data_IF_077577041251
#
_entry.id   IF_077577041251
#
_cell.length_a   1.000
_cell.length_b   1.000
_cell.length_c   1.000
_cell.angle_alpha   90.00
_cell.angle_beta   90.00
_cell.angle_gamma   90.00
#
_symmetry.space_group_name_H-M   'P 1'
#
loop_
_entity.id
_entity.type
_entity.pdbx_description
1 polymer ?
#
# COMPACT_ATOMS: atom_id res chain seq x y z
N UNK A 1 -11.40 -5.17 14.66
CA UNK A 1 -11.97 -4.36 14.91
C UNK A 1 -13.52 -5.13 14.33
N UNK A 2 -14.84 -5.59 15.17
CA UNK A 2 -16.07 -5.89 14.89
C UNK A 2 -16.55 -5.21 13.79
N UNK A 3 -17.17 -5.04 12.57
CA UNK A 3 -18.33 -4.84 11.65
C UNK A 3 -19.34 -4.00 12.75
N UNK A 4 -19.59 -4.13 13.83
CA UNK A 4 -20.64 -3.62 14.59
C UNK A 4 -20.09 -2.91 15.49
N UNK A 5 -18.79 -2.91 15.74
CA UNK A 5 -18.30 -1.33 16.03
C UNK A 5 -18.05 -0.28 14.90
N UNK A 6 -18.05 -0.42 13.36
CA UNK A 6 -18.02 0.30 12.91
C UNK A 6 -19.39 0.92 12.49
N UNK A 7 -20.07 0.40 12.24
CA UNK A 7 -21.82 1.22 11.88
C UNK A 7 -21.90 2.15 13.74
N UNK A 8 -21.76 1.38 14.22
CA UNK A 8 -21.81 2.29 15.66
C UNK A 8 -21.26 3.67 15.61
N UNK A 9 -19.65 3.34 15.41
CA UNK A 9 -18.88 4.80 14.76
C UNK A 9 -19.56 5.69 13.81
N UNK A 10 -20.07 5.00 12.74
CA UNK A 10 -20.63 6.41 11.92
C UNK A 10 -22.06 6.66 12.75
N UNK A 11 -22.56 5.91 13.14
CA UNK A 11 -23.83 6.73 13.74
C UNK A 11 -23.22 7.54 15.05
N UNK A 12 -22.39 7.25 15.44
CA UNK A 12 -21.80 8.41 16.39
C UNK A 12 -21.57 10.02 15.47
N UNK A 13 -20.35 9.47 14.74
CA UNK A 13 -20.24 10.69 13.80
C UNK A 13 -21.45 11.32 12.79
N UNK A 14 -22.78 10.64 12.99
CA UNK A 14 -23.36 11.54 12.07
C UNK A 14 -24.29 12.22 13.43
N UNK A 15 -23.91 11.59 14.77
CA UNK A 15 -24.54 12.92 15.36
C UNK A 15 -23.93 13.83 16.22
N UNK A 16 -22.45 13.59 16.24
CA UNK A 16 -21.93 14.79 16.67
C UNK A 16 -21.73 16.17 16.09
N UNK A 17 -21.02 17.38 17.40
CA UNK A 17 -21.34 18.49 16.87
C UNK A 17 -19.81 18.56 16.18
N UNK A 18 -19.47 18.37 14.86
CA UNK A 18 -18.44 18.60 13.32
C UNK A 18 -18.85 19.00 12.58
N UNK A 19 -17.94 20.33 11.81
CA UNK A 19 -18.12 20.84 10.30
C UNK A 19 -18.62 19.66 9.19
N UNK A 20 -19.37 19.95 8.30
CA UNK A 20 -19.69 19.00 7.19
C UNK A 20 -18.62 18.28 7.19
N UNK A 21 -17.33 19.22 6.76
CA UNK A 21 -15.79 18.72 6.35
C UNK A 21 -15.08 17.81 7.00
N UNK A 22 -15.21 18.35 8.29
CA UNK A 22 -14.64 17.12 9.64
C UNK A 22 -15.07 15.92 9.41
N UNK A 23 -16.39 15.75 9.59
CA UNK A 23 -17.42 14.80 9.01
C UNK A 23 -17.27 13.89 7.77
N UNK A 24 -17.01 14.48 6.87
CA UNK A 24 -16.55 14.02 5.48
C UNK A 24 -15.26 13.34 5.62
N UNK A 25 -14.35 14.36 5.85
CA UNK A 25 -13.20 13.12 6.11
C UNK A 25 -13.24 11.93 7.37
N UNK A 26 -13.78 12.06 7.94
CA UNK A 26 -13.95 10.65 8.56
C UNK A 26 -15.09 9.69 8.15
N UNK A 27 -15.83 10.06 7.58
CA UNK A 27 -16.26 8.76 6.84
C UNK A 27 -15.97 8.44 5.63
N UNK A 28 -14.49 8.79 5.30
CA UNK A 28 -13.87 8.21 3.89
C UNK A 28 -12.96 6.66 4.38
N UNK A 29 -12.53 7.10 5.42
CA UNK A 29 -11.62 5.37 5.82
C UNK A 29 -12.76 4.71 6.49
N UNK A 30 -13.79 4.90 7.09
CA UNK A 30 -14.98 4.27 8.12
C UNK A 30 -15.52 3.50 6.64
N UNK A 31 -16.46 4.23 5.54
CA UNK A 31 -16.77 3.57 4.53
C UNK A 31 -16.18 2.18 3.93
N UNK A 32 -14.61 2.34 4.14
CA UNK A 32 -13.97 1.05 3.89
C UNK A 32 -14.15 -0.38 4.82
N UNK A 33 -14.25 0.35 5.88
CA UNK A 33 -13.83 -0.48 7.01
C UNK A 33 -15.79 -1.24 7.35
N UNK A 34 -16.80 -0.26 6.66
CA UNK A 34 -17.98 -0.76 7.45
C UNK A 34 -18.18 -2.56 6.34
N UNK A 35 -18.79 -2.75 7.17
CA UNK A 35 -19.17 -4.22 7.01
C UNK A 35 -17.83 -5.48 6.85
N UNK A 36 -16.66 -4.95 7.10
CA UNK A 36 -15.63 -5.68 7.12
C UNK A 36 -16.06 -7.28 7.55
N UNK A 37 -15.99 -8.52 6.40
CA UNK A 37 -15.78 -9.57 6.93
C UNK A 37 -17.89 -10.05 6.35
N UNK A 38 -18.41 -9.13 5.87
CA UNK A 38 -20.02 -9.45 5.68
C UNK A 38 -20.24 -8.68 4.55
N UNK A 39 -19.48 -7.53 3.77
CA UNK A 39 -19.83 -7.07 2.80
C UNK A 39 -18.32 -7.17 1.88
N UNK A 40 -18.79 -7.42 0.27
CA UNK A 40 -17.45 -7.80 -0.59
C UNK A 40 -16.34 -6.73 -0.10
N UNK A 41 -15.16 -6.90 -0.51
CA UNK A 41 -14.05 -6.02 -0.51
C UNK A 41 -13.96 -4.81 -1.55
N UNK A 42 -14.61 -5.33 -2.95
CA UNK A 42 -15.11 -4.13 -4.16
C UNK A 42 -15.95 -3.39 -3.63
N UNK A 43 -17.30 -3.88 -2.69
CA UNK A 43 -18.27 -3.05 -2.56
C UNK A 43 -17.90 -1.83 -1.81
N UNK A 44 -16.97 -2.25 -0.41
CA UNK A 44 -16.36 -1.22 0.44
C UNK A 44 -15.36 -0.48 -0.27
N UNK A 45 -14.86 -0.63 -1.56
CA UNK A 45 -14.21 0.40 -1.95
C UNK A 45 -14.98 1.32 -2.90
N UNK A 46 -16.14 0.61 -3.39
CA UNK A 46 -17.06 1.44 -4.44
C UNK A 46 -17.53 2.51 -3.03
N UNK A 47 -17.59 2.04 -1.26
CA UNK A 47 -18.68 2.76 -0.66
C UNK A 47 -17.42 4.08 -0.42
N UNK A 48 -16.19 3.81 0.24
CA UNK A 48 -15.02 4.45 0.42
C UNK A 48 -14.88 5.99 -1.00
N UNK A 49 -15.33 5.61 -2.09
CA UNK A 49 -15.04 6.13 -3.14
C UNK A 49 -16.12 7.41 -3.49
N UNK A 50 -17.66 6.84 -3.01
CA UNK A 50 -18.71 7.40 -2.83
C UNK A 50 -18.54 8.42 -1.67
N UNK A 51 -18.42 8.68 -0.51
CA UNK A 51 -18.05 8.89 0.73
C UNK A 51 -16.73 10.16 0.29
N UNK A 52 -15.65 9.74 -0.53
CA UNK A 52 -14.84 11.23 -0.83
C UNK A 52 -14.71 11.69 -1.76
N UNK A 53 -15.89 11.18 -2.57
CA UNK A 53 -16.49 11.80 -3.62
C UNK A 53 -17.20 13.40 -3.23
N UNK A 54 -18.25 12.66 -2.48
CA UNK A 54 -19.12 13.82 -1.63
C UNK A 54 -18.17 14.93 -0.68
N UNK A 55 -16.92 14.52 -0.33
CA UNK A 55 -15.61 15.34 0.32
C UNK A 55 -15.61 16.50 -0.67
N UNK A 56 -15.03 15.92 -1.65
CA UNK A 56 -14.91 16.78 -2.84
C UNK A 56 -15.94 17.38 -3.21
N UNK A 57 -17.18 17.06 -3.34
CA UNK A 57 -18.58 18.45 -3.34
C UNK A 57 -18.46 19.14 -2.93
N UNK A 58 -18.15 19.08 -1.39
CA UNK A 58 -18.73 20.40 -0.37
C UNK A 58 -17.31 20.88 -0.58
N UNK A 59 -15.78 20.58 -1.23
CA UNK A 59 -15.10 21.32 -1.43
C UNK A 59 -14.26 20.76 -2.80
N UNK A 60 -14.88 21.55 -3.96
CA UNK A 60 -14.27 21.58 -4.96
C UNK A 60 -13.17 22.28 -5.62
N UNK A 61 -12.74 23.14 -5.03
CA UNK A 61 -11.71 24.00 -4.84
C UNK A 61 -10.42 23.70 -4.32
N UNK A 62 -10.62 22.94 -3.29
CA UNK A 62 -9.58 22.82 -1.66
C UNK A 62 -8.38 22.11 -2.27
N UNK A 63 -7.17 22.64 -1.77
CA UNK A 63 -6.19 22.20 -2.61
C UNK A 63 -5.10 21.46 -1.17
N UNK A 64 -5.90 21.20 0.11
CA UNK A 64 -5.52 20.24 1.15
C UNK A 64 -5.16 19.58 0.82
N UNK A 65 -3.93 18.98 1.12
CA UNK A 65 -3.26 17.74 0.11
C UNK A 65 -3.89 16.16 0.71
N UNK A 66 -4.08 16.87 2.45
CA UNK A 66 -4.73 15.50 2.98
C UNK A 66 -6.28 15.04 2.63
N UNK A 67 -6.98 15.84 2.36
CA UNK A 67 -8.75 16.03 1.26
C UNK A 67 -7.73 15.20 0.61
N UNK A 68 -7.06 16.07 -1.06
CA UNK A 68 -7.11 15.61 -2.47
C UNK A 68 -6.13 14.17 -2.01
N UNK A 69 -5.75 14.16 -0.93
CA UNK A 69 -4.83 13.16 -0.51
C UNK A 69 -6.09 11.26 -0.55
N UNK A 70 -6.65 11.49 0.31
CA UNK A 70 -7.96 10.73 0.92
C UNK A 70 -8.74 10.38 -0.39
N UNK A 71 -9.19 11.93 -1.18
CA UNK A 71 -9.78 11.15 -2.48
C UNK A 71 -9.03 10.03 -3.44
N UNK A 72 -7.71 11.14 -3.91
CA UNK A 72 -6.81 9.92 -4.35
C UNK A 72 -6.72 8.68 -4.41
N UNK A 73 -6.36 8.39 -2.63
CA UNK A 73 -6.66 7.24 -2.36
C UNK A 73 -7.97 6.10 -2.87
N UNK A 74 -8.92 6.83 -2.70
CA UNK A 74 -10.34 6.53 -2.77
C UNK A 74 -10.34 5.79 -4.36
N UNK A 75 -9.80 6.64 -5.20
CA UNK A 75 -10.33 6.36 -6.51
C UNK A 75 -8.87 5.11 -7.23
N UNK A 76 -7.47 5.53 -6.53
CA UNK A 76 -6.41 4.58 -6.84
C UNK A 76 -6.71 2.92 -6.39
N UNK A 77 -7.67 3.09 -4.88
CA UNK A 77 -8.15 1.92 -4.68
C UNK A 77 -9.18 1.04 -5.59
N UNK A 78 -10.26 1.48 -6.43
CA UNK A 78 -10.96 1.32 -7.38
C UNK A 78 -9.80 1.14 -8.77
N UNK A 79 -9.05 1.62 -9.33
CA UNK A 79 -8.79 1.78 -10.53
C UNK A 79 -7.28 1.04 -10.60
N UNK A 80 -6.50 0.88 -9.33
CA UNK A 80 -5.15 0.27 -9.98
C UNK A 80 -4.83 -1.02 -8.67
N UNK A 81 -4.51 -1.80 -9.25
CA UNK A 81 -4.33 -2.98 -8.63
C UNK A 81 -3.11 -2.95 -7.43
N UNK A 82 -2.26 -2.28 -7.91
CA UNK A 82 -0.95 -1.57 -6.77
C UNK A 82 -0.89 -1.80 -5.59
N UNK A 83 -1.88 -1.37 -4.98
CA UNK A 83 -1.78 -1.40 -3.51
C UNK A 83 -2.02 -2.35 -2.96
N UNK A 84 -2.94 -3.31 -3.45
CA UNK A 84 -4.32 -3.74 -2.46
C UNK A 84 -4.19 -5.25 -3.54
N UNK A 85 -3.50 -5.40 -4.98
CA UNK A 85 -3.79 -6.26 -6.00
C UNK A 85 -2.89 -7.21 -5.88
N UNK A 86 -1.92 -6.99 -5.96
CA UNK A 86 -0.82 -8.31 -6.37
C UNK A 86 -0.79 -10.01 -5.71
N UNK A 87 -1.73 -10.20 -4.57
CA UNK A 87 -2.15 -11.25 -4.35
C UNK A 87 -3.01 -11.63 -5.18
N UNK A 88 -4.08 -11.07 -5.85
CA UNK A 88 -5.07 -11.40 -6.89
C UNK A 88 -4.37 -12.31 -8.29
N UNK A 89 -3.33 -12.09 -8.49
CA UNK A 89 -3.04 -12.18 -10.08
C UNK A 89 -2.09 -13.70 -10.04
N UNK A 90 -1.69 -14.18 -9.09
CA UNK A 90 -1.49 -15.74 -9.22
C UNK A 90 -2.84 -16.72 -8.98
N UNK A 91 -3.82 -15.64 -8.62
CA UNK A 91 -5.33 -16.85 -8.96
C UNK A 91 -6.10 -16.10 -10.26
N UNK A 92 -5.50 -14.96 -10.96
CA UNK A 92 -6.15 -14.47 -12.59
C UNK A 92 -5.19 -15.13 -13.53
N UNK A 93 -4.28 -15.72 -12.92
CA UNK A 93 -3.44 -16.59 -13.93
C UNK A 93 -3.76 -18.01 -14.50
N UNK A 94 -4.97 -18.36 -13.55
CA UNK A 94 -5.16 -19.77 -13.45
C UNK A 94 -6.66 -19.45 -14.17
N UNK A 95 -6.96 -18.14 -14.32
CA UNK A 95 -8.61 -17.95 -15.17
C UNK A 95 -8.38 -17.59 -16.62
N UNK A 96 -9.67 -18.07 -17.11
CA UNK A 96 -9.65 -17.33 -18.87
C UNK A 96 -9.47 -16.22 -18.68
N UNK A 97 -8.93 -15.67 -19.84
CA UNK A 97 -9.06 -13.94 -19.80
C UNK A 97 -10.13 -13.54 -19.86
N UNK A 98 -11.33 -13.81 -20.45
CA UNK A 98 -12.43 -13.42 -20.92
C UNK A 98 -13.64 -13.62 -19.33
N UNK A 99 -12.95 -14.01 -18.15
CA UNK A 99 -13.25 -14.09 -17.19
C UNK A 99 -12.70 -13.03 -15.62
N UNK A 100 -11.43 -12.35 -16.65
CA UNK A 100 -11.12 -11.18 -16.03
C UNK A 100 -12.44 -9.50 -15.68
N UNK A 101 -12.37 -9.49 -14.41
CA UNK A 101 -13.67 -8.18 -14.12
C UNK A 101 -13.14 -6.93 -14.73
N UNK A 102 -11.63 -6.94 -15.58
CA UNK A 102 -10.63 -5.68 -16.20
C UNK A 102 -11.69 -5.35 -17.43
N UNK A 103 -12.59 -6.35 -18.26
CA UNK A 103 -12.72 -5.89 -19.03
C UNK A 103 -14.19 -5.13 -19.51
N UNK A 104 -14.97 -4.80 -18.53
CA UNK A 104 -16.34 -4.80 -18.28
C UNK A 104 -16.15 -3.23 -17.43
N UNK A 105 -15.55 -2.36 -17.36
CA UNK A 105 -15.37 -1.29 -16.47
C UNK A 105 -14.00 -0.56 -16.64
N UNK A 106 -13.39 -0.85 -18.46
CA UNK A 106 -12.39 -0.29 -19.09
C UNK A 106 -12.96 1.39 -18.94
N UNK A 107 -14.15 1.57 -19.70
CA UNK A 107 -14.41 3.54 -19.86
C UNK A 107 -14.86 3.86 -18.49
N UNK A 108 -15.26 3.57 -17.32
CA UNK A 108 -15.32 4.12 -15.76
C UNK A 108 -14.14 4.47 -15.31
N UNK A 109 -12.95 3.51 -15.67
CA UNK A 109 -11.73 3.23 -14.80
C UNK A 109 -10.72 4.18 -15.64
N UNK A 110 -11.33 4.51 -17.12
CA UNK A 110 -10.56 5.35 -18.00
C UNK A 110 -10.82 6.79 -17.64
N UNK A 111 -12.17 7.03 -16.97
CA UNK A 111 -12.59 8.50 -16.63
C UNK A 111 -12.10 8.93 -15.47
N UNK A 112 -12.28 8.13 -14.27
CA UNK A 112 -11.64 7.80 -12.89
C UNK A 112 -9.91 8.38 -12.81
N UNK A 113 -9.73 7.67 -13.48
CA UNK A 113 -7.91 7.71 -13.85
C UNK A 113 -7.45 9.12 -14.16
N UNK A 114 -8.48 10.16 -15.55
CA UNK A 114 -8.05 10.76 -15.83
C UNK A 114 -8.65 11.76 -14.77
N UNK A 115 -9.85 11.56 -13.81
CA UNK A 115 -10.37 12.44 -12.97
C UNK A 115 -9.05 12.72 -11.52
N UNK A 116 -8.58 11.33 -11.54
CA UNK A 116 -7.86 11.48 -10.24
C UNK A 116 -6.60 11.88 -10.50
N UNK A 117 -5.75 11.37 -11.39
CA UNK A 117 -4.84 12.05 -12.14
C UNK A 117 -4.48 13.55 -12.14
N UNK A 118 -5.89 14.77 -12.85
CA UNK A 118 -6.42 15.94 -12.68
C UNK A 118 -6.37 16.10 -11.19
N UNK A 119 -6.34 15.90 -10.21
CA UNK A 119 -6.82 15.87 -8.77
C UNK A 119 -5.16 15.85 -8.17
N UNK A 120 -4.85 15.04 -8.20
CA UNK A 120 -3.16 14.92 -7.65
C UNK A 120 -2.48 15.79 -8.22
N UNK A 121 -2.24 16.18 -9.91
CA UNK A 121 -1.40 17.05 -10.54
C UNK A 121 -1.74 18.62 -10.08
N UNK A 122 -3.40 18.99 -9.78
CA UNK A 122 -3.20 20.15 -9.13
C UNK A 122 -2.73 20.28 -7.80
N UNK A 123 -2.79 19.67 -6.83
CA UNK A 123 -2.78 19.56 -5.78
C UNK A 123 -1.16 19.48 -5.52
N UNK A 124 -0.58 18.64 -6.41
CA UNK A 124 1.32 18.56 -6.33
C UNK A 124 1.62 20.16 -7.11
N UNK A 125 0.45 21.22 -7.53
CA UNK A 125 1.59 22.46 -8.33
C UNK A 125 1.77 23.07 -7.39
N UNK A 126 0.75 22.79 -5.46
CA UNK A 126 1.12 23.76 -5.26
C UNK A 126 1.67 22.87 -3.72
N UNK A 127 1.94 21.66 -3.69
CA UNK A 127 2.71 21.19 -3.05
C UNK A 127 3.22 20.32 -3.18
N UNK A 128 4.50 20.28 -4.04
CA UNK A 128 5.18 19.21 -4.78
C UNK A 128 5.85 17.90 -4.19
N UNK A 129 6.12 18.33 -2.57
CA UNK A 129 6.44 17.69 -2.34
C UNK A 129 6.14 16.40 -0.98
N UNK A 130 4.70 17.04 -0.69
CA UNK A 130 3.99 16.19 -0.06
C UNK A 130 4.01 14.40 -0.05
N UNK A 131 4.61 13.33 0.98
CA UNK A 131 4.55 12.38 0.76
C UNK A 131 3.38 11.65 0.11
N UNK A 132 2.08 11.75 1.09
CA UNK A 132 0.90 11.44 0.83
C UNK A 132 0.59 11.53 -0.61
N UNK A 133 0.73 12.93 -1.48
CA UNK A 133 0.45 12.88 -3.06
C UNK A 133 1.11 12.21 -3.59
N UNK A 134 2.42 12.09 -3.26
CA UNK A 134 3.39 11.63 -4.55
C UNK A 134 3.74 10.20 -4.49
N UNK A 135 3.03 9.28 -3.22
CA UNK A 135 2.34 8.11 -2.94
C UNK A 135 1.33 7.68 -4.00
N UNK A 136 0.39 8.22 -4.05
CA UNK A 136 -0.88 8.15 -4.50
C UNK A 136 -0.34 8.79 -5.95
N UNK A 137 0.43 9.46 -6.41
CA UNK A 137 0.41 9.92 -8.00
C UNK A 137 1.27 8.41 -8.77
N UNK A 138 2.43 7.37 -7.71
CA UNK A 138 3.10 7.07 -8.67
C UNK A 138 2.11 5.31 -8.05
N UNK A 139 1.21 5.14 -7.46
CA UNK A 139 0.39 4.16 -7.67
C UNK A 139 -0.81 4.36 -8.60
N UNK A 140 -1.35 5.55 -8.71
CA UNK A 140 -2.27 5.88 -10.28
C UNK A 140 -1.50 5.84 -11.40
N UNK A 141 0.21 5.78 -11.72
CA UNK A 141 0.79 5.27 -13.04
C UNK A 141 1.74 4.35 -13.24
N UNK A 142 1.50 3.86 -11.83
CA UNK A 142 2.02 1.61 -11.98
C UNK A 142 0.84 1.01 -12.37
N UNK A 143 0.65 1.16 -13.72
CA UNK A 143 0.16 0.32 -15.12
C UNK A 143 0.71 0.32 -16.42
N UNK A 144 1.05 -0.68 -16.90
CA UNK A 144 1.25 -0.95 -18.41
C UNK A 144 0.34 0.53 -19.51
N UNK A 145 1.32 1.42 -20.22
CA UNK A 145 1.37 2.63 -21.14
C UNK A 145 0.84 4.01 -19.90
N UNK A 146 0.93 3.72 -18.63
CA UNK A 146 1.45 5.37 -17.52
C UNK A 146 2.89 5.27 -17.02
N UNK A 147 3.57 4.15 -17.06
CA UNK A 147 4.71 3.95 -16.23
C UNK A 147 5.84 4.82 -16.87
N UNK A 148 5.90 5.17 -18.03
CA UNK A 148 6.81 6.05 -18.78
C UNK A 148 6.39 7.53 -18.53
N UNK A 149 5.15 7.75 -18.44
CA UNK A 149 4.69 9.01 -18.21
C UNK A 149 5.13 9.18 -16.54
N UNK A 150 4.81 8.60 -15.25
CA UNK A 150 5.30 8.49 -14.12
C UNK A 150 6.57 8.52 -14.24
N UNK A 151 7.71 8.02 -14.70
CA UNK A 151 9.18 8.57 -14.60
C UNK A 151 9.35 9.80 -15.38
N UNK A 152 8.86 9.75 -16.48
CA UNK A 152 9.13 11.19 -17.06
C UNK A 152 8.29 12.64 -16.09
N UNK A 153 7.39 12.57 -15.50
CA UNK A 153 6.70 13.25 -14.70
C UNK A 153 8.16 13.67 -13.43
N UNK A 154 8.71 13.25 -13.13
CA UNK A 154 10.11 13.05 -12.23
C UNK A 154 9.55 13.02 -10.54
N UNK A 155 8.15 12.58 -10.03
CA UNK A 155 7.61 12.67 -8.41
C UNK A 155 8.28 11.18 -7.60
N UNK A 156 8.83 10.17 -8.61
CA UNK A 156 9.34 9.13 -7.78
C UNK A 156 10.40 9.48 -6.77
N UNK A 157 11.59 10.02 -7.80
CA UNK A 157 12.64 10.56 -7.00
C UNK A 157 12.07 10.97 -5.73
N UNK A 158 11.62 12.51 -6.22
CA UNK A 158 11.15 13.37 -4.64
C UNK A 158 10.60 12.67 -3.94
N UNK A 159 10.02 11.83 -4.39
CA UNK A 159 8.83 10.86 -3.06
C UNK A 159 9.71 10.33 -2.22
N UNK A 160 11.27 9.37 -2.58
CA UNK A 160 12.24 8.42 -1.73
C UNK A 160 13.42 10.16 -1.05
N UNK A 161 12.90 11.11 -1.60
CA UNK A 161 14.11 12.07 -0.87
C UNK A 161 12.98 12.90 0.83
N UNK A 162 11.89 12.59 -0.08
CA UNK A 162 10.67 13.67 1.21
C UNK A 162 10.76 12.87 2.07
N UNK A 163 10.64 11.55 2.18
CA UNK A 163 10.35 11.04 3.43
C UNK A 163 11.64 9.72 3.63
N UNK A 164 12.92 9.90 3.31
CA UNK A 164 14.12 9.54 3.51
C UNK A 164 14.47 8.14 4.69
N UNK A 165 13.65 8.37 5.76
CA UNK A 165 13.43 7.49 6.60
C UNK A 165 12.43 6.33 6.65
N UNK A 166 11.43 6.67 6.25
CA UNK A 166 10.60 6.19 5.41
C UNK A 166 10.76 4.84 4.21
N UNK A 167 11.27 3.04 4.99
CA UNK A 167 11.23 2.74 3.87
C UNK A 167 10.33 2.48 2.50
N UNK A 168 9.26 2.74 2.78
CA UNK A 168 8.19 2.49 1.77
C UNK A 168 8.52 3.28 0.75
N UNK A 169 8.87 5.24 1.43
CA UNK A 169 8.87 5.72 0.05
C UNK A 169 10.60 5.72 -0.73
N UNK A 170 11.36 4.93 -0.39
CA UNK A 170 12.27 4.21 -0.96
C UNK A 170 12.13 2.96 -1.98
N UNK A 171 11.37 2.35 -1.31
CA UNK A 171 10.67 1.42 -2.64
C UNK A 171 9.72 2.01 -3.30
N UNK A 172 8.83 3.21 -3.24
CA UNK A 172 7.81 2.97 -4.50
C UNK A 172 8.05 3.54 -5.67
N UNK A 173 9.91 4.03 -5.76
CA UNK A 173 10.27 4.15 -7.26
C UNK A 173 10.48 2.64 -7.62
N UNK A 174 10.25 1.72 -7.16
CA UNK A 174 10.54 0.62 -7.73
C UNK A 174 8.90 -0.06 -8.59
N UNK A 175 7.86 0.53 -7.97
CA UNK A 175 6.71 0.46 -8.79
C UNK A 175 6.49 0.59 -10.35
N UNK A 176 7.03 1.56 -10.42
CA UNK A 176 7.62 2.52 -12.38
C UNK A 176 8.54 1.43 -12.89
N UNK A 177 9.71 1.30 -11.95
CA UNK A 177 10.43 0.76 -12.70
C UNK A 177 10.53 -0.91 -13.24
N UNK A 178 9.54 -1.82 -12.30
CA UNK A 178 9.07 -2.62 -12.46
C UNK A 178 8.34 -3.00 -13.79
N UNK A 179 6.77 -1.78 -14.24
CA UNK A 179 6.42 -1.96 -15.25
C UNK A 179 7.28 -1.85 -16.41
N UNK A 180 8.15 -0.73 -16.48
CA UNK A 180 9.24 -0.69 -17.26
C UNK A 180 10.63 -1.47 -17.94
N UNK A 181 10.43 -2.96 -16.89
CA UNK A 181 11.55 -3.41 -17.05
C UNK A 181 12.76 -3.48 -16.25
N UNK A 182 12.40 -2.48 -15.64
CA UNK A 182 13.72 -1.49 -15.38
C UNK A 182 14.49 -2.63 -14.08
N UNK A 183 15.07 -4.03 -14.35
CA UNK A 183 15.13 -4.45 -13.07
C UNK A 183 16.28 -4.39 -12.57
N UNK A 184 17.50 -3.55 -12.83
CA UNK A 184 18.24 -3.06 -12.07
C UNK A 184 17.85 -1.82 -11.12
N UNK A 185 17.21 -1.34 -11.58
CA UNK A 185 16.28 0.00 -10.66
C UNK A 185 15.14 -0.98 -9.72
N UNK A 186 14.56 -1.63 -9.92
CA UNK A 186 14.35 -2.59 -9.40
C UNK A 186 14.83 -3.06 -7.58
N UNK A 187 15.65 -3.91 -8.35
CA UNK A 187 16.84 -4.32 -7.11
C UNK A 187 17.65 -3.22 -6.28
N UNK A 188 17.45 -2.18 -6.90
CA UNK A 188 18.46 -1.42 -6.55
C UNK A 188 17.37 -0.32 -5.11
N UNK A 189 15.91 0.26 -5.53
CA UNK A 189 15.22 0.49 -5.05
C UNK A 189 14.40 -0.12 -3.48
N UNK A 190 14.42 -1.24 -3.50
CA UNK A 190 14.46 -2.56 -2.66
C UNK A 190 15.55 -2.87 -1.56
N UNK A 191 16.38 -2.72 -2.36
CA UNK A 191 17.38 -3.17 -1.51
C UNK A 191 17.74 -1.46 0.12
N UNK A 192 17.22 -0.23 -0.76
CA UNK A 192 17.51 0.79 -0.11
C UNK A 192 16.32 0.48 0.69
N UNK A 193 15.24 0.47 0.67
CA UNK A 193 14.12 0.49 1.35
C UNK A 193 14.44 -0.94 2.65
N UNK A 194 14.96 -2.15 2.36
CA UNK A 194 15.14 -3.49 3.20
C UNK A 194 16.04 -2.19 3.96
N UNK A 195 17.12 -1.79 3.59
CA UNK A 195 17.94 -1.37 4.54
C UNK A 195 17.63 -0.17 5.92
N UNK A 196 16.68 0.54 5.10
CA UNK A 196 16.27 1.34 5.57
C UNK A 196 14.76 0.88 6.73
N UNK A 197 14.40 0.16 6.36
CA UNK A 197 13.65 -0.84 7.37
C UNK A 197 14.87 -1.41 8.51
N UNK A 198 15.76 -1.84 8.35
CA UNK A 198 16.62 -2.79 8.91
C UNK A 198 17.15 -1.68 10.17
N UNK A 199 17.64 -0.12 9.58
CA UNK A 199 18.33 1.06 10.53
C UNK A 199 16.87 1.06 11.45
N UNK A 200 15.53 1.19 10.83
CA UNK A 200 14.79 1.47 11.66
C UNK A 200 14.36 0.86 12.85
N UNK A 201 14.25 -0.54 13.11
CA UNK A 201 14.38 -1.83 13.91
C UNK A 201 15.31 -1.78 14.72
N UNK A 202 16.93 -1.79 14.20
CA UNK A 202 18.17 -1.27 14.91
C UNK A 202 17.93 0.34 15.75
N UNK A 203 17.53 0.91 15.82
CA UNK A 203 17.33 2.07 15.99
C UNK A 203 16.35 2.73 17.25
N UNK A 204 14.93 1.54 16.90
CA UNK A 204 13.74 2.13 17.74
C UNK A 204 13.49 0.45 19.42
N UNK A 205 15.28 -0.07 18.59
CA UNK A 205 14.69 -1.26 19.81
C UNK A 205 13.57 -2.11 19.80
N UNK A 206 12.59 -2.19 18.98
CA UNK A 206 11.31 -2.77 18.48
C UNK A 206 11.45 -3.95 17.99
N UNK A 207 12.52 -5.07 18.83
CA UNK A 207 12.42 -6.04 18.28
C UNK A 207 11.52 -6.99 18.14
N UNK A 208 10.93 -6.83 19.45
CA UNK A 208 9.14 -7.93 19.42
C UNK A 208 8.90 -7.71 17.94
N UNK A 209 8.68 -6.51 17.47
CA UNK A 209 7.54 -6.02 16.03
C UNK A 209 8.40 -6.50 14.56
N UNK A 210 9.49 -7.21 14.52
CA UNK A 210 10.51 -7.48 13.95
C UNK A 210 9.50 -7.69 12.47
N UNK A 211 8.63 -8.83 12.33
CA UNK A 211 7.98 -8.92 11.22
C UNK A 211 7.00 -8.13 10.68
N UNK A 212 5.97 -7.80 11.58
CA UNK A 212 5.15 -6.11 11.10
C UNK A 212 6.61 -4.93 10.53
N UNK A 213 7.70 -5.24 11.12
CA UNK A 213 8.22 -4.12 10.66
C UNK A 213 9.21 -3.95 9.38
N UNK A 214 9.84 -5.19 8.88
CA UNK A 214 10.82 -6.03 8.03
C UNK A 214 9.89 -5.83 6.81
N UNK A 215 9.73 -5.05 6.02
CA UNK A 215 9.28 -4.44 4.60
C UNK A 215 8.76 -5.81 3.78
N UNK A 216 7.81 -6.72 4.18
CA UNK A 216 7.58 -8.03 2.88
C UNK A 216 7.31 -7.47 1.44
N UNK A 217 6.76 -6.28 1.02
CA UNK A 217 6.25 -5.84 -0.33
C UNK A 217 7.77 -5.41 -0.70
N UNK A 218 8.88 -4.81 -0.28
CA UNK A 218 10.33 -4.45 -0.34
C UNK A 218 11.03 -5.80 -1.07
N UNK A 219 10.68 -6.71 0.01
CA UNK A 219 11.22 -8.00 -0.27
C UNK A 219 10.84 -9.17 -1.42
N UNK A 220 9.88 -9.10 -1.63
CA UNK A 220 8.80 -9.70 -2.33
C UNK A 220 9.13 -8.60 -4.54
N UNK A 221 9.18 -7.42 -4.35
CA UNK A 221 9.93 -7.19 -5.48
C UNK A 221 11.55 -7.16 -5.95
N UNK A 222 12.41 -7.17 -4.65
CA UNK A 222 13.04 -7.63 -4.91
C UNK A 222 13.73 -9.15 -5.27
N UNK A 223 12.89 -9.95 -4.84
CA UNK A 223 13.04 -11.20 -4.88
C UNK A 223 12.67 -11.40 -6.47
N UNK A 224 11.90 -10.74 -6.66
CA UNK A 224 11.08 -10.98 -8.45
C UNK A 224 12.51 -10.14 -9.11
N UNK A 225 13.04 -9.02 -9.06
CA UNK A 225 13.91 -8.30 -9.68
C UNK A 225 15.05 -9.37 -9.83
N UNK A 226 15.73 -10.10 -8.62
CA UNK A 226 17.17 -11.04 -8.77
C UNK A 226 16.90 -12.09 -9.50
N UNK A 227 15.41 -12.40 -9.68
CA UNK A 227 15.24 -13.65 -10.65
C UNK A 227 15.08 -12.75 -12.15
N UNK A 228 14.43 -11.85 -12.41
CA UNK A 228 14.87 -11.42 -13.65
C UNK A 228 15.90 -10.76 -14.00
N UNK A 229 17.15 -10.94 -13.52
CA UNK A 229 18.47 -10.54 -13.66
C UNK A 229 19.66 -11.57 -13.34
N UNK A 230 18.86 -12.71 -13.25
CA UNK A 230 19.35 -14.12 -13.26
C UNK A 230 19.99 -14.63 -11.70
N UNK A 231 20.12 -13.54 -10.43
CA UNK A 231 21.04 -13.78 -9.30
C UNK A 231 19.85 -14.65 -8.68
N UNK A 232 19.57 -15.95 -8.87
CA UNK A 232 18.82 -16.99 -8.62
C UNK A 232 19.16 -17.56 -6.87
N UNK A 233 20.59 -17.36 -6.69
CA UNK A 233 21.08 -17.88 -5.14
C UNK A 233 20.59 -16.66 -4.22
N UNK A 234 20.45 -15.16 -4.70
CA UNK A 234 20.05 -14.49 -4.20
C UNK A 234 18.67 -13.91 -3.71
N UNK A 235 17.81 -14.81 -5.05
CA UNK A 235 16.58 -14.63 -4.76
C UNK A 235 16.17 -15.88 -3.68
N UNK A 236 16.85 -17.55 -3.48
CA UNK A 236 16.92 -18.28 -2.94
C UNK A 236 17.22 -17.96 -1.15
N UNK A 237 18.02 -17.44 -1.45
CA UNK A 237 18.63 -16.92 0.11
C UNK A 237 17.66 -15.70 0.68
N UNK A 238 17.09 -14.74 -0.25
CA UNK A 238 15.75 -13.88 0.18
C UNK A 238 14.17 -14.56 1.13
N UNK A 239 14.25 -15.33 -0.20
CA UNK A 239 12.93 -16.77 0.15
C UNK A 239 13.00 -17.23 1.33
N UNK A 240 14.18 -17.52 1.97
CA UNK A 240 14.37 -18.34 3.10
C UNK A 240 14.41 -17.34 4.24
N UNK A 241 14.87 -16.19 4.43
CA UNK A 241 14.83 -15.25 5.27
C UNK A 241 13.24 -14.63 5.26
N UNK A 242 12.72 -14.83 4.74
CA UNK A 242 11.23 -14.15 4.74
C UNK A 242 10.52 -15.53 5.16
N UNK A 243 10.35 -16.51 4.74
CA UNK A 243 9.91 -18.10 5.27
C UNK A 243 10.43 -18.11 7.07
N UNK A 244 11.67 -18.07 7.10
CA UNK A 244 12.09 -17.84 8.61
C UNK A 244 11.41 -16.70 9.65
N UNK A 245 10.95 -15.04 9.41
CA UNK A 245 10.59 -14.19 9.61
C UNK A 245 9.30 -14.94 9.61
N UNK A 246 8.02 -15.18 8.81
CA UNK A 246 6.64 -15.61 8.94
C UNK A 246 6.77 -16.47 10.18
N UNK A 247 7.70 -17.69 10.00
CA UNK A 247 7.92 -18.69 11.42
C UNK A 247 8.02 -18.23 12.09
N UNK A 248 8.83 -16.86 12.36
CA UNK A 248 9.02 -16.43 14.02
C UNK A 248 8.01 -15.70 14.07
N UNK A 249 7.22 -15.04 13.71
CA UNK A 249 6.02 -14.27 13.81
C UNK A 249 5.40 -15.58 14.29
N UNK A 250 4.25 -16.41 13.28
CA UNK A 250 3.49 -17.45 13.88
C UNK A 250 3.91 -18.15 15.18
N UNK A 251 5.40 -18.55 15.50
CA UNK A 251 5.37 -19.22 16.46
C UNK A 251 6.06 -18.20 18.05
N UNK A 252 5.83 -16.77 17.81
CA UNK A 252 5.91 -15.90 18.90
C UNK A 252 4.74 -15.34 19.10
N UNK A 253 3.48 -15.64 18.34
CA UNK A 253 1.99 -15.34 18.24
C UNK A 253 1.61 -16.55 19.15
N UNK A 254 2.00 -17.87 18.79
CA UNK A 254 1.86 -18.64 19.30
C UNK A 254 2.32 -19.26 21.28
N UNK A 255 3.66 -18.58 21.12
CA UNK A 255 4.34 -18.94 22.11
C UNK A 255 4.21 -17.99 23.55
N UNK A 256 3.48 -16.76 22.94
CA UNK A 256 3.15 -15.48 23.82
C UNK A 256 1.50 -15.88 24.47
N UNK A 257 0.56 -16.67 24.11
CA UNK A 257 -0.55 -16.70 24.60
C UNK A 257 -0.48 -18.01 24.95
N UNK A 258 0.10 -18.86 25.12
CA UNK A 258 -0.09 -19.98 25.98
C UNK A 258 0.78 -20.97 26.89
N UNK A 259 2.25 -20.95 26.50
CA UNK A 259 3.43 -22.03 27.10
C UNK A 259 4.34 -21.12 27.57
N UNK A 260 4.42 -20.64 28.87
CA UNK A 260 5.75 -20.27 29.55
C UNK A 260 6.90 -20.98 29.36
N UNK A 261 6.88 -22.37 29.56
CA UNK A 261 7.91 -23.45 29.36
C UNK A 261 8.88 -23.60 27.77
N UNK A 262 8.01 -23.39 26.96
CA UNK A 262 8.47 -23.63 25.66
C UNK A 262 9.49 -22.51 25.24
N UNK A 263 9.64 -20.91 25.63
CA UNK A 263 10.34 -20.24 26.01
C UNK A 263 11.90 -20.79 26.29
N UNK A 264 12.07 -21.19 27.52
CA UNK A 264 13.09 -21.86 27.73
C UNK A 264 13.85 -23.05 27.50
N UNK A 265 13.17 -23.66 26.43
CA UNK A 265 13.45 -24.12 25.80
C UNK A 265 14.72 -23.89 24.04
N UNK A 266 13.60 -23.32 23.66
CA UNK A 266 13.87 -22.20 22.55
C UNK A 266 15.27 -21.61 23.24
N UNK A 267 15.51 -20.80 24.21
CA UNK A 267 16.54 -20.37 24.31
C UNK A 267 17.71 -21.32 24.59
N UNK A 268 17.72 -22.48 25.24
CA UNK A 268 18.59 -23.08 25.52
C UNK A 268 18.88 -24.15 23.81
N UNK A 269 17.77 -23.82 22.65
CA UNK A 269 18.58 -24.30 21.15
C UNK A 269 18.98 -23.15 20.26
N UNK A 270 19.06 -21.69 20.20
CA UNK A 270 19.29 -21.05 20.04
C UNK A 270 20.91 -20.17 20.17
N UNK A 271 21.32 -20.69 21.57
CA UNK A 271 22.80 -20.69 21.84
C UNK A 271 23.55 -20.95 21.55
N UNK A 272 24.77 -20.85 20.60
CA UNK A 272 25.83 -21.26 19.65
C UNK A 272 26.12 -22.56 20.65
#
# INVERSE_FOLDING_TARGET
FCADHVSSLILLLENAEMSAVERAYLHVPLAYLEGQGVVSREERKQHMLRAALQLYQIRPEDKDPESTGLLALAINSVISPGELGYASRAQQLLLPESSSPYRAHHDSNATLFTFGKSILAHALDSHPRHPHLLHMWIHLLDSPGHAEEGVRLGRADDYAVSAEGAWHARHMPSHLALRLGNWTGVVRANLDALSASLRYISSSQRFDDLPSLVDSHSMEFLHYGYVQTGQFEKAESLLQQQIGFRHWTRVNLMATRQYPAVAELITTYLSP
#
